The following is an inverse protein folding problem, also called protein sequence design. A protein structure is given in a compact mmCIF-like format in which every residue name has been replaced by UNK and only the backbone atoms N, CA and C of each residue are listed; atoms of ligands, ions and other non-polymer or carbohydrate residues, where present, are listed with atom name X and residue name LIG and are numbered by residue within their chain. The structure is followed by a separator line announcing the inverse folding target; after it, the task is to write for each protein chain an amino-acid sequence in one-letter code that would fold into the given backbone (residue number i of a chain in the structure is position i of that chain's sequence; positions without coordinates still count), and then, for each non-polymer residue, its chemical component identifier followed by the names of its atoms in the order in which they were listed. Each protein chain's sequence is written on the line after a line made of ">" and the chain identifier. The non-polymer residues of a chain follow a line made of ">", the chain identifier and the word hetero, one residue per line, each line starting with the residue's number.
data_IF_055840750852
#
_entry.id   IF_055840750852
#
_cell.length_a   1.000
_cell.length_b   1.000
_cell.length_c   1.000
_cell.angle_alpha   90.00
_cell.angle_beta   90.00
_cell.angle_gamma   90.00
#
_symmetry.space_group_name_H-M   'P 1'
#
loop_
_entity.id
_entity.type
_entity.pdbx_description
1 polymer ?
#
# COMPACT_ATOMS: atom_id res chain seq x y z
N UNK A 1 -1.66 -5.22 23.66
CA UNK A 1 -1.43 -6.40 22.29
C UNK A 1 0.21 -6.96 22.30
N UNK A 2 -0.18 -8.05 22.26
CA UNK A 2 0.68 -9.64 22.77
C UNK A 2 2.14 -9.34 21.93
N UNK A 3 3.52 -9.62 22.07
CA UNK A 3 4.54 -9.39 21.22
C UNK A 3 4.27 -10.11 19.62
N UNK A 4 3.68 -11.45 20.02
CA UNK A 4 3.72 -11.69 18.28
C UNK A 4 2.34 -11.02 17.71
N UNK A 5 1.83 -9.87 17.85
CA UNK A 5 0.82 -9.37 16.89
C UNK A 5 1.40 -8.47 16.33
N UNK A 6 2.79 -7.59 16.99
CA UNK A 6 3.51 -6.78 16.71
C UNK A 6 4.64 -7.31 15.77
N UNK A 7 5.12 -8.51 15.76
CA UNK A 7 5.92 -9.09 14.68
C UNK A 7 5.30 -9.87 13.43
N UNK A 8 3.91 -9.88 13.47
CA UNK A 8 3.09 -10.28 12.23
C UNK A 8 2.63 -8.92 11.31
N UNK A 9 2.22 -7.82 12.50
CA UNK A 9 2.16 -6.66 11.70
C UNK A 9 3.33 -6.06 11.11
N UNK A 10 4.92 -6.26 11.19
CA UNK A 10 6.16 -5.94 11.14
C UNK A 10 6.73 -6.60 9.97
N UNK A 11 6.36 -8.43 9.50
CA UNK A 11 6.73 -8.71 8.64
C UNK A 11 5.17 -8.23 7.41
N UNK A 12 4.17 -8.31 7.84
CA UNK A 12 3.47 -8.09 6.98
C UNK A 12 3.30 -6.78 6.50
N UNK A 13 3.70 -5.95 6.99
CA UNK A 13 3.99 -4.02 6.67
C UNK A 13 5.70 -4.37 5.46
N UNK A 14 6.22 -5.26 5.93
CA UNK A 14 7.40 -5.00 4.63
C UNK A 14 6.86 -5.74 3.71
N UNK A 15 6.20 -7.09 3.77
CA UNK A 15 5.54 -7.77 2.93
C UNK A 15 4.63 -6.55 1.57
N UNK A 16 3.89 -5.95 1.92
CA UNK A 16 2.54 -5.13 1.33
C UNK A 16 3.10 -4.19 1.09
N UNK A 17 4.46 -3.30 1.43
CA UNK A 17 4.85 -2.11 1.41
C UNK A 17 5.63 -2.39 0.10
N UNK A 18 6.12 -3.44 -0.24
CA UNK A 18 6.87 -3.95 -1.29
C UNK A 18 5.66 -3.46 -2.77
N UNK A 19 4.69 -3.80 -2.92
CA UNK A 19 3.50 -3.78 -3.77
C UNK A 19 3.33 -2.30 -3.79
N UNK A 20 2.90 -2.07 -2.52
CA UNK A 20 2.39 -0.30 -2.41
C UNK A 20 3.75 0.74 -2.82
N UNK A 21 4.49 0.20 -2.96
CA UNK A 21 5.16 1.61 -3.30
C UNK A 21 5.62 1.27 -4.95
N UNK A 22 5.19 -0.11 -5.30
CA UNK A 22 5.46 0.14 -6.90
C UNK A 22 4.55 0.47 -7.54
N UNK A 23 2.92 0.33 -6.66
CA UNK A 23 1.87 1.29 -7.16
C UNK A 23 2.41 2.67 -7.25
N UNK A 24 2.51 3.41 -6.19
CA UNK A 24 3.10 5.10 -5.96
C UNK A 24 3.77 5.17 -7.27
N UNK A 25 5.25 4.34 -7.38
CA UNK A 25 5.75 4.55 -8.55
C UNK A 25 5.15 4.56 -10.06
N UNK A 26 4.28 3.42 -10.13
CA UNK A 26 4.02 3.49 -12.00
C UNK A 26 2.81 4.43 -11.94
N UNK A 27 1.91 4.59 -10.47
CA UNK A 27 0.92 5.87 -10.65
C UNK A 27 1.49 7.02 -10.94
N UNK A 28 2.56 7.77 -10.11
CA UNK A 28 3.25 8.59 -10.43
C UNK A 28 3.65 8.78 -11.90
N UNK A 29 4.56 7.90 -12.43
CA UNK A 29 5.13 8.04 -13.40
C UNK A 29 4.06 7.67 -14.77
N UNK A 30 2.76 7.15 -14.33
CA UNK A 30 1.85 7.56 -15.20
C UNK A 30 1.22 8.92 -15.50
N UNK A 31 1.26 9.48 -14.45
CA UNK A 31 0.74 11.48 -14.56
C UNK A 31 1.85 12.12 -15.46
N UNK A 32 3.45 11.19 -15.40
CA UNK A 32 4.26 12.31 -15.50
C UNK A 32 4.25 11.67 -17.19
N UNK A 33 4.42 10.70 -17.72
CA UNK A 33 4.33 10.16 -19.15
C UNK A 33 3.18 10.59 -19.81
N UNK A 34 2.09 10.23 -19.51
CA UNK A 34 0.56 10.71 -20.07
C UNK A 34 0.37 11.98 -20.03
N UNK A 35 -0.11 12.11 -18.88
CA UNK A 35 -0.40 14.08 -18.69
C UNK A 35 0.14 15.03 -18.83
N UNK A 36 2.23 15.33 -18.60
CA UNK A 36 2.82 16.12 -18.48
C UNK A 36 3.60 16.28 -19.87
N UNK A 37 4.23 14.59 -20.62
CA UNK A 37 4.38 14.52 -21.38
C UNK A 37 3.97 14.00 -22.80
N UNK A 38 2.37 13.56 -22.75
CA UNK A 38 1.83 13.29 -23.80
C UNK A 38 2.21 11.90 -24.69
N UNK A 39 3.12 11.57 -24.19
CA UNK A 39 3.66 10.03 -23.55
C UNK A 39 2.39 8.88 -23.63
N UNK A 40 1.43 8.73 -24.19
CA UNK A 40 0.36 7.80 -23.84
C UNK A 40 0.91 6.09 -24.28
N UNK A 41 1.78 5.85 -25.16
CA UNK A 41 2.05 4.74 -24.87
C UNK A 41 3.42 3.92 -23.60
N UNK A 42 3.95 5.04 -22.90
CA UNK A 42 4.49 4.73 -21.68
C UNK A 42 3.82 4.77 -20.88
N UNK A 43 2.63 5.80 -20.47
CA UNK A 43 1.82 5.91 -19.84
C UNK A 43 1.40 4.80 -19.40
N UNK A 44 0.33 4.06 -20.60
CA UNK A 44 -0.44 2.75 -20.67
C UNK A 44 0.55 1.46 -20.11
N UNK A 45 2.17 1.90 -20.74
CA UNK A 45 2.77 0.47 -19.59
C UNK A 45 3.20 0.54 -18.62
N UNK A 46 2.91 1.68 -17.89
CA UNK A 46 2.69 2.21 -16.49
C UNK A 46 1.95 1.70 -15.88
N UNK A 47 0.46 1.94 -16.74
CA UNK A 47 -0.99 1.15 -16.40
C UNK A 47 -1.17 -0.20 -16.02
N UNK A 48 -0.03 -1.24 -17.16
CA UNK A 48 -0.16 -2.29 -16.78
C UNK A 48 0.60 -2.77 -15.87
N UNK A 49 1.90 -2.31 -15.27
CA UNK A 49 2.82 -2.48 -14.51
C UNK A 49 1.76 -1.75 -13.40
N UNK A 50 1.49 -1.26 -13.32
CA UNK A 50 0.65 -0.64 -12.11
C UNK A 50 -0.76 -2.06 -11.55
N UNK A 51 -1.58 -2.43 -12.44
CA UNK A 51 -2.01 -3.08 -12.19
C UNK A 51 -2.09 -4.83 -12.14
N UNK A 52 -0.44 -4.73 -12.80
CA UNK A 52 0.08 -6.09 -13.12
C UNK A 52 -0.76 -6.97 -13.83
N UNK A 53 -1.58 -6.21 -15.15
CA UNK A 53 -2.18 -6.56 -16.34
C UNK A 53 -0.85 -7.94 -17.26
N UNK A 54 -0.06 -7.70 -16.97
CA UNK A 54 1.30 -8.00 -17.86
C UNK A 54 1.18 -9.63 -17.37
N UNK A 55 0.74 -10.44 -16.71
CA UNK A 55 0.85 -11.51 -15.58
C UNK A 55 -0.80 -12.04 -15.04
N UNK A 56 -1.99 -11.05 -15.96
CA UNK A 56 -3.34 -11.24 -15.50
C UNK A 56 -3.61 -11.39 -13.89
N UNK A 57 -3.44 -10.22 -13.43
CA UNK A 57 -3.37 -9.81 -11.93
C UNK A 57 -4.04 -8.79 -11.62
N UNK A 58 -4.74 -8.39 -12.67
CA UNK A 58 -5.28 -7.07 -13.12
C UNK A 58 -6.36 -6.83 -11.73
N UNK A 59 -7.05 -7.70 -11.64
CA UNK A 59 -8.03 -7.64 -10.34
C UNK A 59 -7.85 -8.26 -9.11
N UNK A 60 -6.61 -9.46 -9.00
CA UNK A 60 -6.53 -9.57 -7.39
C UNK A 60 -5.22 -8.74 -6.81
N UNK A 61 -4.31 -8.05 -7.69
CA UNK A 61 -3.45 -7.39 -6.96
C UNK A 61 -4.10 -5.94 -6.42
N UNK A 62 -4.48 -5.17 -7.30
CA UNK A 62 -5.25 -3.73 -6.68
C UNK A 62 -6.19 -4.47 -5.26
N UNK A 63 -6.91 -5.52 -5.30
CA UNK A 63 -7.50 -5.76 -3.95
C UNK A 63 -6.74 -6.10 -2.93
N UNK A 64 -4.96 -7.02 -3.26
CA UNK A 64 -4.74 -7.11 -2.58
C UNK A 64 -4.17 -6.07 -1.67
N UNK A 65 -3.35 -5.29 -2.40
CA UNK A 65 -2.73 -3.89 -2.29
C UNK A 65 -4.08 -3.27 -1.09
N UNK A 66 -5.08 -3.10 -1.41
CA UNK A 66 -6.20 -1.93 -0.79
C UNK A 66 -6.10 -2.32 0.64
N UNK A 67 -6.50 -3.87 0.51
CA UNK A 67 -6.80 -4.95 1.90
C UNK A 67 -5.36 -5.02 3.11
N UNK A 68 -4.40 -5.16 2.31
CA UNK A 68 -3.36 -5.12 2.51
C UNK A 68 -2.86 -4.03 3.55
N UNK A 69 -2.89 -2.77 2.57
CA UNK A 69 -2.84 -1.65 3.33
C UNK A 69 -3.81 -1.02 4.62
N UNK A 70 -5.36 -1.44 4.30
CA UNK A 70 -5.86 -1.27 4.94
C UNK A 70 -5.77 -2.30 6.32
N UNK A 71 -5.30 -3.32 6.18
CA UNK A 71 -4.43 -4.21 7.48
C UNK A 71 -4.16 -3.63 8.15
N UNK A 72 -2.64 -2.83 7.49
CA UNK A 72 -1.81 -1.98 8.04
C UNK A 72 -2.57 -1.11 8.72
N UNK A 73 -2.60 -0.41 8.28
CA UNK A 73 -3.27 0.77 8.97
C UNK A 73 -4.40 0.72 10.18
N UNK A 74 -5.19 -0.24 10.09
CA UNK A 74 -6.31 -0.82 11.62
C UNK A 74 -4.83 -1.04 12.36
N UNK A 75 -4.31 -2.28 11.58
CA UNK A 75 -3.39 -3.41 13.30
C UNK A 75 -1.73 -2.10 13.60
N UNK A 76 -1.94 -1.20 13.21
CA UNK A 76 -1.01 -0.10 13.64
C UNK A 76 -1.60 0.83 14.22
N UNK A 77 -2.66 1.52 13.94
CA UNK A 77 -3.05 2.30 14.99
C UNK A 77 -4.13 1.72 16.36
N UNK A 78 -4.29 0.12 16.38
CA UNK A 78 -4.19 -0.48 17.32
C UNK A 78 -3.22 -0.63 18.34
N UNK A 79 -1.55 -0.50 17.69
CA UNK A 79 -0.40 -0.41 18.16
C UNK A 79 -0.21 1.05 19.28
N UNK A 80 -0.49 1.73 18.44
CA UNK A 80 -0.37 3.24 18.97
C UNK A 80 -1.19 3.25 20.06
N UNK A 81 -0.98 4.37 20.91
CA UNK A 81 -1.42 4.69 22.07
C UNK A 81 -2.63 6.07 21.77
N UNK A 82 -2.87 6.02 20.58
CA UNK A 82 -3.81 7.23 19.96
C UNK A 82 -5.40 7.32 20.49
N UNK A 83 -5.71 5.62 21.28
CA UNK A 83 -7.25 6.28 22.12
C UNK A 83 -7.23 5.60 23.64
N UNK A 84 -5.51 6.14 23.98
CA UNK A 84 -5.75 5.76 25.47
C UNK A 84 -5.40 7.32 26.02
N UNK A 85 -6.86 7.03 26.82
CA UNK A 85 -7.04 8.14 28.20
C UNK A 85 -6.09 8.98 28.69
N UNK A 86 -5.75 9.77 29.06
CA UNK A 86 -4.91 10.32 29.87
C UNK A 86 -4.99 9.65 31.24
N UNK A 87 -4.20 9.22 31.62
CA UNK A 87 -4.09 8.97 32.93
C UNK A 87 -4.83 9.69 34.17
N UNK A 88 -5.58 10.11 35.04
CA UNK A 88 -6.12 10.78 35.95
C UNK A 88 -5.33 10.39 36.92
N UNK A 89 -4.06 11.48 37.04
CA UNK A 89 -3.22 10.91 38.20
C UNK A 89 -4.24 11.91 39.62
N UNK A 90 -4.63 10.38 40.21
CA UNK A 90 -5.11 10.80 41.61
C UNK A 90 -4.03 11.08 42.97
#
# INVERSE_FOLDING_TARGET
>A
MSRLFRKYHRLLGIIISLPLLLTIITGISYSIFDELLGQGEIGHLMLEIHTMEIIHLEIIYPLLNGLGLLGLLVTGLSMTNFFKKPLSKS
#
